data_IF_325269804285
#
_entry.id   IF_325269804285
#
_cell.length_a   1.000
_cell.length_b   1.000
_cell.length_c   1.000
_cell.angle_alpha   90.00
_cell.angle_beta   90.00
_cell.angle_gamma   90.00
#
_symmetry.space_group_name_H-M   'P 1'
#
loop_
_entity.id
_entity.type
_entity.pdbx_description
1 polymer ?
#
# COMPACT_ATOMS: atom_id res chain seq x y z
N UNK A 1 -13.40 1.96 12.07
CA UNK A 1 -12.23 2.61 13.25
C UNK A 1 -11.40 1.16 13.46
N UNK A 2 -11.57 -0.27 12.88
CA UNK A 2 -10.83 -1.01 13.51
C UNK A 2 -9.70 -1.27 12.89
N UNK A 3 -9.87 -0.62 11.40
CA UNK A 3 -8.40 -0.71 10.39
C UNK A 3 -7.19 0.33 10.81
N UNK A 4 -7.93 1.43 11.32
CA UNK A 4 -7.26 2.46 11.58
C UNK A 4 -6.23 2.20 13.01
N UNK A 5 -6.58 1.10 14.33
CA UNK A 5 -6.17 0.76 14.80
C UNK A 5 -5.22 -0.10 15.21
N UNK A 6 -5.22 -0.79 13.70
CA UNK A 6 -4.57 -1.84 13.72
C UNK A 6 -2.93 -1.66 14.15
N UNK A 7 -2.57 -0.03 13.87
CA UNK A 7 -0.99 0.48 13.97
C UNK A 7 -0.78 0.87 15.71
N UNK A 8 -1.82 1.30 16.27
CA UNK A 8 -1.74 1.35 17.58
C UNK A 8 -1.42 -0.06 18.53
N UNK A 9 -2.55 -1.10 18.21
CA UNK A 9 -2.65 -2.28 18.58
C UNK A 9 -1.51 -3.40 18.35
N UNK A 10 -0.76 -2.65 16.94
CA UNK A 10 -0.17 -3.50 16.77
C UNK A 10 1.48 -3.05 17.49
N UNK A 11 1.65 -1.33 18.07
CA UNK A 11 2.92 -0.96 18.79
C UNK A 11 2.67 -1.93 19.98
N UNK A 12 1.72 -1.82 20.52
CA UNK A 12 1.22 -2.74 21.98
C UNK A 12 1.97 -3.95 21.87
N UNK A 13 1.55 -4.28 21.16
CA UNK A 13 1.75 -5.76 20.92
C UNK A 13 3.31 -5.87 20.66
N UNK A 14 4.28 -5.11 20.24
CA UNK A 14 4.97 -5.09 19.56
C UNK A 14 6.17 -4.80 21.01
N UNK A 15 5.47 -3.78 21.86
CA UNK A 15 6.21 -3.24 23.16
C UNK A 15 6.26 -4.43 23.86
N UNK A 16 5.31 -4.65 24.40
CA UNK A 16 4.70 -6.09 24.80
C UNK A 16 5.39 -7.63 25.23
N UNK A 17 5.73 -7.08 23.93
CA UNK A 17 6.89 -8.67 23.24
C UNK A 17 8.60 -8.33 23.44
N UNK A 18 8.38 -7.07 23.37
CA UNK A 18 10.35 -6.08 23.79
C UNK A 18 10.78 -6.45 22.37
N UNK A 19 9.91 -6.00 20.83
CA UNK A 19 10.33 -5.96 19.95
C UNK A 19 11.38 -4.55 19.97
N UNK A 20 12.84 -4.87 18.87
CA UNK A 20 13.57 -3.87 18.55
C UNK A 20 12.67 -2.16 18.44
N UNK A 21 13.22 -1.35 18.64
CA UNK A 21 12.61 0.08 18.28
C UNK A 21 12.44 0.09 16.90
N UNK A 22 13.48 -0.15 15.82
CA UNK A 22 13.36 -0.01 14.43
C UNK A 22 12.41 -1.08 14.20
N UNK A 23 11.98 -2.15 14.41
CA UNK A 23 10.51 -2.68 14.04
C UNK A 23 9.22 -1.71 14.58
N UNK A 24 9.35 -1.70 15.82
CA UNK A 24 8.31 -0.33 16.32
C UNK A 24 8.04 1.07 15.08
N UNK A 25 9.38 1.38 14.39
CA UNK A 25 9.27 3.09 14.16
C UNK A 25 8.30 1.88 12.13
N UNK A 26 8.46 0.51 12.22
CA UNK A 26 8.17 0.16 10.72
C UNK A 26 6.41 -0.06 11.48
N UNK A 27 6.30 -0.19 12.63
CA UNK A 27 4.80 -0.33 12.25
C UNK A 27 4.29 1.16 12.64
N UNK A 28 4.36 2.03 13.06
CA UNK A 28 3.78 3.07 13.41
C UNK A 28 3.90 4.44 11.81
N UNK A 29 4.79 3.87 10.90
CA UNK A 29 5.24 4.76 9.69
C UNK A 29 4.72 4.24 8.28
N UNK A 30 4.17 2.89 8.82
CA UNK A 30 3.96 2.25 7.17
C UNK A 30 2.21 2.54 6.43
N UNK A 31 1.87 3.14 7.58
CA UNK A 31 0.19 4.07 6.50
C UNK A 31 0.62 5.48 6.60
N UNK A 32 1.63 5.85 7.78
CA UNK A 32 2.03 7.43 8.12
C UNK A 32 0.71 8.26 8.76
N UNK A 33 0.33 9.09 8.23
CA UNK A 33 -0.73 9.63 8.37
C UNK A 33 -2.48 10.40 7.48
N UNK A 34 -2.07 9.12 6.90
CA UNK A 34 -2.98 9.11 5.39
C UNK A 34 -4.32 8.20 5.84
N UNK A 35 -5.09 9.03 4.77
CA UNK A 35 -6.45 8.85 5.13
C UNK A 35 -6.80 7.15 4.82
N UNK A 36 -7.80 6.45 5.37
CA UNK A 36 -8.06 5.59 4.68
C UNK A 36 -9.58 5.76 3.41
N UNK A 37 -8.84 6.34 2.61
CA UNK A 37 -10.07 6.95 1.67
C UNK A 37 -11.23 5.99 1.03
N UNK A 38 -10.79 4.85 0.97
CA UNK A 38 -11.71 3.63 0.69
C UNK A 38 -12.60 3.63 1.79
N UNK A 39 -12.83 3.30 3.05
CA UNK A 39 -13.81 3.50 3.75
C UNK A 39 -14.34 5.09 3.99
N UNK A 40 -13.52 6.29 3.73
CA UNK A 40 -14.32 7.50 3.59
C UNK A 40 -15.01 7.75 2.93
N UNK A 41 -14.59 7.25 1.80
CA UNK A 41 -15.82 7.17 0.21
C UNK A 41 -16.89 6.48 0.54
N UNK A 42 -17.26 5.30 1.38
CA UNK A 42 -18.36 4.45 1.29
C UNK A 42 -18.73 5.09 2.28
N UNK A 43 -18.45 6.01 3.25
CA UNK A 43 -19.06 6.27 4.80
C UNK A 43 -19.99 7.73 3.52
N UNK A 44 -19.63 8.46 3.30
CA UNK A 44 -19.92 9.31 2.69
C UNK A 44 -21.08 8.98 1.43
N UNK A 45 -20.83 8.13 0.70
CA UNK A 45 -21.69 7.46 -0.12
C UNK A 45 -23.08 6.67 0.42
N UNK A 46 -22.84 6.09 1.91
CA UNK A 46 -23.68 5.94 2.95
C UNK A 46 -24.68 6.74 3.73
N UNK A 47 -24.29 8.13 3.37
CA UNK A 47 -24.93 9.54 3.86
C UNK A 47 -24.21 10.13 5.34
N UNK A 48 -22.84 9.76 5.01
CA UNK A 48 -22.12 10.30 6.69
C UNK A 48 -21.88 11.49 6.41
N UNK A 49 -21.46 12.17 7.36
CA UNK A 49 -20.68 13.72 7.51
C UNK A 49 -19.70 13.64 6.87
N UNK A 50 -19.38 14.63 5.89
CA UNK A 50 -18.49 15.26 5.70
C UNK A 50 -17.49 15.76 6.51
N UNK A 51 -18.32 15.94 7.84
CA UNK A 51 -16.81 16.88 8.95
C UNK A 51 -16.51 15.86 9.97
N UNK A 52 -16.61 14.65 9.62
CA UNK A 52 -15.94 13.42 10.59
C UNK A 52 -14.87 12.71 9.37
N UNK A 53 -14.60 13.59 8.37
CA UNK A 53 -12.70 12.95 8.07
C UNK A 53 -12.04 12.83 8.60
N UNK A 54 -11.75 13.58 9.79
CA UNK A 54 -11.28 13.50 10.80
C UNK A 54 -10.54 11.82 11.57
N UNK A 55 -12.04 11.05 11.66
CA UNK A 55 -11.74 10.03 11.70
C UNK A 55 -11.23 8.64 11.05
N UNK A 56 -11.11 9.19 9.60
CA UNK A 56 -10.19 8.26 8.90
C UNK A 56 -9.17 8.62 8.64
N UNK A 57 -8.51 9.11 9.17
CA UNK A 57 -6.91 8.93 9.18
C UNK A 57 -6.50 8.51 10.11
N UNK A 58 -4.83 7.94 9.69
CA UNK A 58 -4.04 6.97 10.61
C UNK A 58 -3.49 8.33 11.53
N UNK A 59 -3.87 7.57 12.80
CA UNK A 59 -2.73 8.42 13.80
C UNK A 59 -1.48 7.75 13.75
N UNK A 60 -0.61 7.60 13.03
CA UNK A 60 0.82 7.17 13.21
C UNK A 60 1.67 8.42 13.00
N UNK A 61 2.50 8.42 12.02
CA UNK A 61 4.08 9.12 12.00
C UNK A 61 4.78 9.15 10.14
N UNK A 62 4.29 9.87 10.11
CA UNK A 62 5.20 9.96 8.52
C UNK A 62 6.77 9.45 8.49
N UNK A 63 6.84 8.48 7.75
CA UNK A 63 8.27 7.52 7.43
C UNK A 63 9.47 8.85 7.32
N UNK A 64 10.63 8.67 8.02
CA UNK A 64 11.89 9.07 8.40
C UNK A 64 12.95 8.67 7.94
N UNK A 65 12.95 7.53 7.17
CA UNK A 65 13.65 6.89 6.69
C UNK A 65 13.26 6.48 5.19
N UNK A 66 14.26 6.02 4.33
CA UNK A 66 14.01 5.57 3.11
C UNK A 66 13.61 4.13 3.08
N UNK A 67 14.24 3.32 3.74
CA UNK A 67 13.26 1.91 4.18
C UNK A 67 11.62 1.98 4.47
N UNK A 68 11.67 2.86 5.43
CA UNK A 68 10.18 3.49 6.02
C UNK A 68 9.40 3.62 5.15
N UNK A 69 9.60 4.64 3.73
CA UNK A 69 9.24 4.88 2.76
C UNK A 69 8.78 3.59 1.71
N UNK A 70 9.42 2.67 1.41
CA UNK A 70 9.72 1.56 0.73
C UNK A 70 8.32 0.69 1.78
N UNK A 71 8.73 0.78 2.74
CA UNK A 71 7.77 -0.22 3.01
C UNK A 71 6.04 0.29 3.12
N UNK A 72 6.02 1.65 3.46
CA UNK A 72 4.81 2.27 3.11
C UNK A 72 4.55 2.31 1.77
N UNK A 73 5.30 2.25 0.75
CA UNK A 73 4.07 2.29 -0.62
C UNK A 73 4.27 0.55 -1.19
N UNK A 74 5.36 -0.26 -0.87
CA UNK A 74 4.85 -1.38 -1.16
C UNK A 74 3.28 -1.89 -0.55
N UNK A 75 3.41 -2.02 1.22
CA UNK A 75 1.98 -2.45 1.49
C UNK A 75 0.69 -1.36 0.94
N UNK A 76 0.88 -0.14 0.38
CA UNK A 76 -0.36 0.23 -0.26
C UNK A 76 -0.34 -0.11 -1.73
N UNK A 77 0.30 -0.53 -2.38
CA UNK A 77 0.57 -1.07 -4.09
C UNK A 77 -0.07 -2.26 -3.49
N UNK A 78 0.59 -3.27 -2.72
CA UNK A 78 -0.08 -4.61 -2.75
C UNK A 78 -1.40 -4.68 -2.27
N UNK A 79 -1.83 -3.33 -1.57
CA UNK A 79 -3.59 -3.45 -1.18
C UNK A 79 -4.49 -3.36 -2.19
N UNK A 80 -3.71 -2.26 -3.17
CA UNK A 80 -4.54 -1.77 -4.17
C UNK A 80 -4.43 -2.83 -5.62
N UNK A 81 -3.62 -2.99 -5.51
CA UNK A 81 -3.25 -4.57 -6.47
C UNK A 81 -4.17 -5.47 -6.80
N UNK A 82 -4.74 -5.87 -5.40
CA UNK A 82 -6.09 -6.68 -5.23
C UNK A 82 -6.79 -6.36 -5.71
N UNK A 83 -7.35 -5.16 -6.37
CA UNK A 83 -8.47 -4.48 -6.86
C UNK A 83 -8.37 -4.31 -8.55
N UNK A 84 -7.10 -4.71 -9.04
CA UNK A 84 -7.18 -4.41 -10.53
C UNK A 84 -7.90 -5.20 -11.29
N UNK A 85 -8.82 -5.31 -11.81
CA UNK A 85 -9.15 -5.90 -12.98
C UNK A 85 -8.75 -6.96 -13.87
N UNK A 86 -7.74 -6.24 -14.51
CA UNK A 86 -6.80 -6.98 -15.39
C UNK A 86 -4.99 -6.22 -14.89
N UNK A 87 -4.23 -6.75 -15.29
CA UNK A 87 -2.55 -6.98 -14.68
C UNK A 87 -1.79 -6.72 -16.21
N UNK A 88 -2.63 -5.56 -17.01
CA UNK A 88 -1.77 -5.34 -18.36
C UNK A 88 -0.75 -4.32 -17.66
N UNK A 89 0.57 -3.96 -18.39
CA UNK A 89 1.69 -3.34 -18.15
C UNK A 89 1.16 -1.61 -17.70
N UNK A 90 0.19 -1.53 -18.49
CA UNK A 90 -0.53 -0.08 -18.42
C UNK A 90 -1.39 -0.11 -17.36
N UNK A 91 -1.93 -0.79 -17.02
CA UNK A 91 -3.04 -0.70 -15.47
C UNK A 91 -2.02 -1.31 -14.25
N UNK A 92 -0.80 -2.11 -14.04
CA UNK A 92 -0.03 -1.80 -13.10
C UNK A 92 0.49 -0.44 -13.33
N UNK A 93 1.40 0.02 -13.98
CA UNK A 93 1.79 1.04 -14.01
C UNK A 93 1.39 2.47 -13.63
N UNK A 94 0.03 2.55 -14.19
CA UNK A 94 -0.73 3.19 -13.97
C UNK A 94 -1.22 3.57 -12.20
N UNK A 95 -1.37 2.17 -11.97
CA UNK A 95 -1.68 1.91 -10.12
C UNK A 95 -0.76 2.35 -9.90
N UNK A 96 0.81 2.02 -9.85
CA UNK A 96 2.26 1.93 -8.92
C UNK A 96 2.16 3.89 -9.24
N UNK A 97 2.18 4.61 -10.47
CA UNK A 97 2.46 5.72 -10.51
C UNK A 97 1.51 6.62 -9.44
N UNK A 98 0.48 6.22 -9.00
CA UNK A 98 -0.59 7.36 -9.04
C UNK A 98 -0.55 6.88 -7.31
N UNK A 99 0.06 5.51 -6.58
CA UNK A 99 -0.17 5.22 -5.29
C UNK A 99 1.02 6.00 -4.88
N UNK A 100 2.40 6.52 -5.94
CA UNK A 100 3.70 7.23 -5.26
C UNK A 100 3.37 8.41 -5.55
N UNK A 101 3.17 8.72 -6.58
CA UNK A 101 2.44 10.47 -6.46
C UNK A 101 1.92 10.68 -5.77
N UNK A 102 0.36 10.01 -5.52
CA UNK A 102 -0.37 10.58 -4.26
C UNK A 102 0.08 10.18 -2.67
N UNK A 103 1.15 10.12 -2.80
CA UNK A 103 1.85 9.74 -1.03
C UNK A 103 2.67 11.11 -1.04
N UNK A 104 3.38 11.11 -2.43
CA UNK A 104 4.27 12.28 -2.37
C UNK A 104 3.26 14.04 -2.36
N UNK A 105 2.19 13.70 -2.78
CA UNK A 105 1.51 15.21 -3.25
C UNK A 105 0.52 15.31 -1.47
N UNK A 106 0.62 14.43 -0.91
CA UNK A 106 -0.26 14.35 0.44
C UNK A 106 1.28 14.42 1.10
N UNK A 107 2.37 14.90 1.09
CA UNK A 107 3.00 14.86 1.98
C UNK A 107 3.85 14.34 3.11
N UNK A 108 3.85 12.82 2.31
CA UNK A 108 3.78 11.56 3.70
C UNK A 108 5.41 10.99 3.76
N UNK A 109 6.16 11.77 2.26
CA UNK A 109 7.54 11.09 1.87
C UNK A 109 8.15 12.52 2.47
N UNK A 110 7.46 13.48 3.11
CA UNK A 110 8.50 14.84 3.00
C UNK A 110 9.66 14.79 4.31
N UNK A 111 9.30 14.44 5.43
CA UNK A 111 10.01 14.30 6.43
C UNK A 111 11.13 13.24 6.36
N UNK A 112 11.33 12.56 4.69
CA UNK A 112 12.28 11.18 4.49
C UNK A 112 13.54 12.21 3.89
N UNK A 113 14.92 11.28 3.71
CA UNK A 113 15.77 11.88 2.73
C UNK A 113 16.50 10.94 1.23
N UNK A 114 14.59 10.12 1.07
CA UNK A 114 14.52 9.86 -0.25
C UNK A 114 14.67 10.85 -1.70
N UNK A 115 15.33 10.83 -2.37
CA UNK A 115 15.25 11.25 -3.19
C UNK A 115 14.30 11.43 -4.85
N UNK A 116 14.29 12.17 -5.64
CA UNK A 116 12.93 11.64 -6.83
C UNK A 116 13.84 10.82 -7.89
N UNK A 117 15.17 10.63 -7.95
CA UNK A 117 15.88 9.56 -8.56
C UNK A 117 15.52 8.55 -8.07
N UNK A 118 15.80 7.88 -6.43
CA UNK A 118 15.49 6.70 -5.65
C UNK A 118 13.67 6.24 -6.10
N UNK A 119 12.73 7.24 -5.71
CA UNK A 119 11.50 7.10 -6.31
C UNK A 119 11.25 6.42 -7.23
N UNK A 120 11.97 7.12 -8.44
CA UNK A 120 11.64 6.74 -9.77
C UNK A 120 12.19 5.46 -10.39
N UNK A 121 13.25 5.13 -9.46
CA UNK A 121 14.16 3.34 -9.28
C UNK A 121 12.98 2.71 -8.86
N UNK A 122 12.67 3.09 -7.48
CA UNK A 122 11.58 2.29 -6.89
C UNK A 122 9.82 2.24 -7.55
N UNK A 123 9.57 3.23 -8.23
CA UNK A 123 8.48 3.04 -9.71
C UNK A 123 8.80 1.79 -10.36
N UNK A 124 9.58 1.77 -10.94
CA UNK A 124 10.45 0.51 -12.07
C UNK A 124 10.19 -0.14 -11.53
N UNK A 125 11.36 -0.88 -10.83
CA UNK A 125 11.19 -1.81 -9.81
C UNK A 125 9.71 -2.72 -9.05
N UNK A 126 9.30 -1.61 -8.91
CA UNK A 126 7.74 -2.44 -8.10
C UNK A 126 6.99 -2.68 -9.87
N UNK A 127 7.08 -1.92 -10.86
CA UNK A 127 6.43 -2.45 -11.85
C UNK A 127 6.36 -3.19 -12.29
N UNK A 128 8.23 -3.66 -12.37
CA UNK A 128 8.66 -4.70 -12.84
C UNK A 128 8.41 -6.19 -12.03
N UNK A 129 8.26 -6.11 -10.87
CA UNK A 129 8.14 -7.31 -9.90
C UNK A 129 6.51 -7.51 -10.14
N UNK A 130 5.54 -6.40 -10.05
CA UNK A 130 4.50 -7.01 -10.12
C UNK A 130 3.74 -7.64 -11.27
N UNK A 131 4.73 -7.14 -12.62
CA UNK A 131 4.25 -7.57 -13.63
C UNK A 131 4.77 -8.86 -14.08
N UNK A 132 5.86 -9.48 -13.33
CA UNK A 132 6.47 -10.89 -12.89
C UNK A 132 5.45 -11.79 -11.71
N UNK A 133 5.42 -11.28 -11.15
CA UNK A 133 4.12 -11.76 -10.60
C UNK A 133 2.88 -12.13 -11.18
N UNK A 134 2.35 -11.52 -11.70
CA UNK A 134 1.08 -11.57 -12.05
C UNK A 134 1.28 -12.46 -13.90
N UNK A 135 2.31 -12.34 -14.44
CA UNK A 135 2.39 -13.31 -15.42
C UNK A 135 2.91 -14.33 -15.15
N UNK A 136 3.52 -15.12 -14.18
CA UNK A 136 3.12 -16.29 -13.40
C UNK A 136 2.15 -16.73 -13.11
N UNK A 137 0.93 -15.96 -13.28
CA UNK A 137 -0.46 -16.89 -12.58
C UNK A 137 -1.35 -16.98 -14.11
N UNK A 138 -0.72 -17.18 -15.26
CA UNK A 138 -1.26 -17.81 -16.57
C UNK A 138 -1.53 -19.52 -16.19
N UNK A 139 -2.99 -19.44 -15.91
CA UNK A 139 -3.24 -21.27 -15.77
C UNK A 139 -3.73 -21.32 -17.62
N UNK A 140 -2.24 -22.00 -17.60
CA UNK A 140 -2.22 -22.82 -18.87
C UNK A 140 -3.28 -23.48 -18.90
N UNK A 141 -4.14 -23.94 -20.34
CA UNK A 141 -5.45 -24.82 -20.55
C UNK A 141 -4.84 -26.46 -20.38
N UNK A 142 -5.58 -26.83 -19.88
CA UNK A 142 -5.45 -28.29 -19.62
C UNK A 142 -5.53 -28.75 -20.92
N UNK A 143 -4.62 -29.68 -21.06
CA UNK A 143 -5.12 -30.20 -23.23
C UNK A 143 -6.12 -31.55 -22.63
N UNK A 144 -7.48 -31.08 -23.31
CA UNK A 144 -8.64 -32.31 -23.89
C UNK A 144 -8.39 -33.38 -24.32
N UNK A 145 -7.84 -34.19 -23.29
CA UNK A 145 -7.58 -35.37 -23.64
C UNK A 145 -8.50 -36.27 -25.05
N UNK A 146 -7.76 -36.59 -25.95
CA UNK A 146 -8.29 -37.22 -26.99
C UNK A 146 -9.34 -38.37 -26.35
N UNK A 147 -10.80 -38.50 -26.90
CA UNK A 147 -11.46 -39.40 -26.54
C UNK A 147 -10.98 -40.54 -27.46
N UNK A 148 -10.72 -41.64 -26.95
CA UNK A 148 -10.40 -42.97 -27.70
C UNK A 148 -11.39 -43.77 -28.12
N UNK A 149 -11.90 -44.03 -29.22
CA UNK A 149 -12.74 -44.67 -30.13
C UNK A 149 -12.10 -46.27 -30.03
#
# INVERSE_FOLDING_TARGET
QEIIRHVSDGLVMAEKNGLPQVLKDFIVTHHGTTCTGYFYNRYINDGGDPDDVADFYYDGVKPTSKEQVILMICDAVEAASRSLKDYSEASISSLVDRIIDGKAEDGQLSDSDISLRELNTMKEEIKLYLQQMYHSRVVYPKRKGRASK
#
